data_IF_162886963666
#
_entry.id   IF_162886963666
#
_cell.length_a   1.000
_cell.length_b   1.000
_cell.length_c   1.000
_cell.angle_alpha   90.00
_cell.angle_beta   90.00
_cell.angle_gamma   90.00
#
_symmetry.space_group_name_H-M   'P 1'
#
loop_
_entity.id
_entity.type
_entity.pdbx_description
1 polymer ?
#
# COMPACT_ATOMS: atom_id res chain seq x y z
N UNK A 1 -10.99 3.68 -4.70
CA UNK A 1 -12.68 3.29 -4.63
C UNK A 1 -13.29 3.87 -5.69
N UNK A 2 -14.79 3.34 -5.94
CA UNK A 2 -15.08 3.77 -6.65
C UNK A 2 -16.79 3.77 -6.50
N UNK A 3 -17.29 4.62 -6.80
CA UNK A 3 -19.01 4.69 -6.40
C UNK A 3 -19.81 3.87 -7.50
N UNK A 4 -20.65 3.04 -7.02
CA UNK A 4 -21.34 2.47 -7.92
C UNK A 4 -22.98 2.52 -7.14
N UNK A 5 -24.04 2.36 -8.38
CA UNK A 5 -25.66 2.42 -7.88
C UNK A 5 -26.56 1.04 -7.03
N UNK A 6 -27.30 0.87 -7.18
CA UNK A 6 -27.57 -0.45 -6.58
C UNK A 6 -27.71 -1.07 -7.84
N UNK A 7 -27.69 -0.51 -9.09
CA UNK A 7 -27.79 -1.19 -10.34
C UNK A 7 -26.19 -1.82 -10.88
N UNK A 8 -25.45 -1.26 -10.03
CA UNK A 8 -23.92 -1.76 -10.72
C UNK A 8 -23.77 -0.63 -11.46
N UNK A 9 -24.14 0.37 -12.09
CA UNK A 9 -23.38 1.56 -12.88
C UNK A 9 -22.64 2.49 -12.35
N UNK A 10 -21.76 3.29 -12.66
CA UNK A 10 -21.11 4.09 -12.10
C UNK A 10 -22.05 5.13 -11.33
N UNK A 11 -22.01 5.87 -10.48
CA UNK A 11 -22.52 6.88 -10.09
C UNK A 11 -21.55 8.14 -9.56
N UNK A 12 -21.84 9.65 -10.57
CA UNK A 12 -21.15 10.48 -10.24
C UNK A 12 -21.18 11.06 -8.75
N UNK A 13 -20.39 11.88 -8.03
CA UNK A 13 -20.54 12.90 -7.37
C UNK A 13 -21.19 13.87 -7.53
N UNK A 14 -22.08 14.71 -7.76
CA UNK A 14 -22.85 15.81 -8.36
C UNK A 14 -22.90 16.96 -7.60
N UNK A 15 -22.69 16.97 -6.56
CA UNK A 15 -23.26 18.03 -5.32
C UNK A 15 -22.39 18.33 -4.65
N UNK A 16 -20.97 17.42 -4.49
CA UNK A 16 -20.02 18.23 -3.50
C UNK A 16 -19.07 16.59 -3.26
N UNK A 17 -17.92 16.61 -2.77
CA UNK A 17 -17.28 15.67 -3.04
C UNK A 17 -17.72 14.32 -1.70
N UNK A 18 -17.44 13.00 -2.14
CA UNK A 18 -17.96 12.13 -1.39
C UNK A 18 -16.42 11.69 -0.85
N UNK A 19 -16.62 11.49 0.37
CA UNK A 19 -15.58 10.87 1.26
C UNK A 19 -15.54 9.27 2.04
N UNK A 20 -15.04 8.56 1.43
CA UNK A 20 -14.64 6.94 1.66
C UNK A 20 -13.82 6.77 2.55
N UNK A 21 -14.23 6.03 4.00
CA UNK A 21 -13.59 5.27 4.74
C UNK A 21 -12.98 4.04 4.65
N UNK A 22 -11.72 3.83 4.83
CA UNK A 22 -11.10 2.41 4.44
C UNK A 22 -11.44 1.97 5.94
N UNK A 23 -11.25 0.74 5.99
CA UNK A 23 -11.12 -0.17 7.57
C UNK A 23 -9.56 -0.21 7.78
N UNK A 24 -8.48 0.53 7.41
CA UNK A 24 -7.59 1.08 7.75
C UNK A 24 -7.68 2.65 9.09
N UNK A 25 -9.10 2.69 8.91
CA UNK A 25 -9.14 4.40 9.24
C UNK A 25 -8.85 5.23 8.04
N UNK A 26 -7.90 5.21 6.78
CA UNK A 26 -7.67 6.35 5.93
C UNK A 26 -8.82 6.71 5.09
N UNK A 27 -8.71 7.85 4.82
CA UNK A 27 -9.79 8.41 3.41
C UNK A 27 -9.17 9.03 2.48
N UNK A 28 -10.14 8.25 1.68
CA UNK A 28 -10.03 8.74 -0.20
C UNK A 28 -11.12 9.91 -0.14
N UNK A 29 -11.17 10.80 -0.94
CA UNK A 29 -11.97 11.84 -1.58
C UNK A 29 -11.90 11.54 -2.88
N UNK A 30 -13.72 12.14 -3.22
CA UNK A 30 -14.28 11.55 -4.94
C UNK A 30 -14.44 12.83 -5.18
N UNK A 31 -13.87 13.51 -6.00
CA UNK A 31 -14.11 14.88 -6.49
C UNK A 31 -15.30 15.57 -6.83
N UNK A 32 -16.28 16.35 -6.77
CA UNK A 32 -17.20 16.55 -7.46
C UNK A 32 -17.16 16.57 -9.21
N UNK A 33 -18.13 15.79 -9.77
CA UNK A 33 -17.84 14.99 -10.93
C UNK A 33 -17.21 14.03 -11.65
N UNK A 34 -16.37 13.05 -10.13
CA UNK A 34 -16.11 11.91 -10.56
C UNK A 34 -16.51 10.63 -9.76
N UNK A 35 -16.93 9.93 -10.37
CA UNK A 35 -17.12 8.25 -9.64
C UNK A 35 -16.03 7.49 -9.18
N UNK A 36 -14.98 8.45 -9.16
CA UNK A 36 -13.51 6.95 -8.22
C UNK A 36 -12.55 8.30 -7.80
N UNK A 37 -11.55 7.56 -6.68
CA UNK A 37 -10.76 8.21 -6.22
C UNK A 37 -9.56 7.39 -5.61
N UNK A 38 -8.28 7.98 -5.47
CA UNK A 38 -7.35 7.12 -5.47
C UNK A 38 -6.68 7.70 -4.10
N UNK A 39 -5.92 6.71 -3.29
CA UNK A 39 -5.18 7.02 -2.20
C UNK A 39 -3.93 6.15 -2.41
N UNK A 40 -2.58 7.76 -2.20
CA UNK A 40 -1.47 7.08 -2.55
C UNK A 40 -1.18 6.76 -0.81
N UNK A 41 -0.07 5.38 -1.15
CA UNK A 41 0.48 4.72 0.27
C UNK A 41 1.72 4.96 -0.16
N UNK A 42 2.65 5.42 0.90
CA UNK A 42 4.27 5.05 0.71
C UNK A 42 4.59 3.98 1.21
N UNK A 43 5.15 2.90 0.53
CA UNK A 43 5.98 1.89 0.91
C UNK A 43 7.60 1.73 1.27
N UNK A 44 8.00 1.62 2.04
CA UNK A 44 9.09 1.71 2.36
C UNK A 44 10.04 0.56 2.27
N UNK A 45 11.34 0.75 1.28
CA UNK A 45 12.60 -0.53 1.39
C UNK A 45 13.36 -0.80 2.62
N UNK A 46 12.98 -1.79 2.36
CA UNK A 46 14.53 -2.28 3.58
C UNK A 46 15.46 -3.67 3.47
N UNK A 47 16.32 -3.33 3.54
CA UNK A 47 17.86 -4.65 3.30
C UNK A 47 16.85 -6.12 3.92
N UNK A 48 15.80 -5.98 4.96
CA UNK A 48 15.77 -7.48 5.60
C UNK A 48 14.63 -8.20 5.62
N UNK A 49 13.93 -7.01 5.59
CA UNK A 49 12.29 -7.49 4.84
C UNK A 49 12.15 -7.55 3.66
N UNK A 50 11.23 -8.75 3.28
CA UNK A 50 10.46 -9.23 2.29
C UNK A 50 9.46 -8.15 1.50
N UNK A 51 8.86 -8.85 0.10
CA UNK A 51 8.06 -7.85 0.00
C UNK A 51 6.55 -7.79 0.90
N UNK A 52 5.87 -6.77 1.13
CA UNK A 52 4.86 -6.36 2.12
C UNK A 52 3.65 -6.31 1.10
N UNK A 53 2.66 -7.25 1.73
CA UNK A 53 1.22 -7.33 1.30
C UNK A 53 0.52 -5.94 1.83
N UNK A 54 -0.12 -5.08 1.19
CA UNK A 54 -1.10 -4.21 1.77
C UNK A 54 -2.40 -4.46 1.44
N UNK A 55 -3.50 -5.17 2.48
CA UNK A 55 -4.86 -5.38 2.18
C UNK A 55 -5.85 -4.12 2.62
N UNK A 56 -6.17 -3.82 1.89
CA UNK A 56 -7.77 -2.45 2.11
C UNK A 56 -9.01 -2.96 1.56
N UNK A 57 -10.41 -2.37 2.78
CA UNK A 57 -11.33 -2.46 2.12
C UNK A 57 -12.19 -1.16 2.53
N UNK A 58 -13.25 -0.82 1.50
CA UNK A 58 -14.31 0.45 2.27
C UNK A 58 -15.18 0.31 3.14
N UNK A 59 -14.96 0.94 4.66
CA UNK A 59 -15.75 0.59 5.53
C UNK A 59 -16.77 1.76 5.20
N UNK A 60 -16.69 2.97 4.76
CA UNK A 60 -18.04 3.78 4.51
C UNK A 60 -17.51 4.81 3.52
N UNK A 61 -18.60 4.93 2.85
CA UNK A 61 -18.50 6.07 1.92
C UNK A 61 -19.88 7.48 2.05
N UNK A 62 -19.87 8.55 1.98
CA UNK A 62 -20.67 9.41 2.59
C UNK A 62 -20.49 10.82 1.86
N UNK A 63 -21.59 11.56 1.81
CA UNK A 63 -21.39 12.89 1.49
C UNK A 63 -21.59 13.46 -0.16
N UNK A 64 -21.34 13.69 -1.10
CA UNK A 64 -22.18 14.49 -2.60
C UNK A 64 -23.54 14.27 -2.90
N UNK A 65 -24.42 14.38 -1.15
CA UNK A 65 -25.83 14.48 -1.36
C UNK A 65 -26.79 13.60 -2.16
N UNK A 66 -26.22 11.99 -2.39
CA UNK A 66 -26.78 11.01 -2.98
C UNK A 66 -27.50 10.49 -2.01
N UNK A 67 -28.62 10.11 -2.59
CA UNK A 67 -29.79 9.78 -2.11
C UNK A 67 -29.61 7.92 -1.54
N UNK A 68 -28.87 7.63 -2.29
CA UNK A 68 -27.96 6.20 -1.81
C UNK A 68 -26.66 6.10 -2.32
N UNK A 69 -25.95 5.00 -1.41
CA UNK A 69 -24.43 5.45 -1.73
C UNK A 69 -24.33 3.67 -1.77
N UNK A 70 -23.76 2.88 -2.67
CA UNK A 70 -23.28 1.39 -2.71
C UNK A 70 -21.71 1.53 -3.20
N UNK A 71 -21.12 1.51 -2.56
CA UNK A 71 -19.26 1.64 -2.79
C UNK A 71 -19.14 0.11 -2.67
N UNK A 72 -17.97 -0.39 -3.72
CA UNK A 72 -17.32 -1.60 -3.50
C UNK A 72 -16.61 -1.71 -2.66
N UNK A 73 -17.52 -2.66 -1.24
CA UNK A 73 -16.13 -2.94 -0.16
C UNK A 73 -15.55 -4.23 -0.14
N UNK A 74 -15.55 -5.09 -1.37
CA UNK A 74 -14.34 -5.87 -1.78
C UNK A 74 -13.18 -5.10 -1.50
N UNK A 75 -12.65 -6.59 -0.78
CA UNK A 75 -11.17 -6.25 -0.54
C UNK A 75 -10.22 -6.17 -1.40
N UNK A 76 -9.50 -5.29 -1.64
CA UNK A 76 -7.99 -5.10 -2.34
C UNK A 76 -6.73 -5.25 -1.74
N UNK A 77 -6.06 -6.13 -2.79
CA UNK A 77 -4.71 -6.59 -1.76
C UNK A 77 -3.85 -6.01 -3.03
N UNK A 78 -2.75 -5.37 -2.91
CA UNK A 78 -1.21 -4.90 -3.42
C UNK A 78 -0.21 -5.61 -3.10
N UNK A 79 0.19 -6.51 -3.54
CA UNK A 79 1.77 -7.11 -3.33
C UNK A 79 2.61 -5.52 -3.90
N UNK A 80 3.65 -5.09 -2.96
CA UNK A 80 4.94 -4.13 -2.91
C UNK A 80 5.86 -5.24 -3.28
N UNK A 81 6.74 -4.88 -4.39
CA UNK A 81 7.45 -5.85 -4.83
C UNK A 81 8.93 -4.69 -4.33
N UNK A 82 10.10 -5.67 -3.29
CA UNK A 82 10.95 -4.80 -2.73
C UNK A 82 12.01 -5.11 -3.62
N UNK A 83 13.45 -4.94 -3.35
CA UNK A 83 14.59 -5.19 -3.68
C UNK A 83 15.78 -5.53 -2.96
N UNK A 84 16.34 -7.06 -2.84
CA UNK A 84 16.85 -7.99 -2.43
C UNK A 84 18.63 -6.67 -2.51
N UNK A 85 18.76 -6.19 -1.20
CA UNK A 85 19.52 -5.23 -1.00
C UNK A 85 20.96 -6.54 -0.79
N UNK A 86 21.78 -6.06 -1.33
CA UNK A 86 23.85 -7.07 -1.11
C UNK A 86 24.30 -6.97 -0.31
N UNK A 87 24.70 -7.31 1.19
CA UNK A 87 25.70 -6.79 1.46
C UNK A 87 26.72 -7.91 1.63
N UNK A 88 27.93 -6.61 1.42
CA UNK A 88 29.14 -7.29 0.89
C UNK A 88 30.19 -7.70 1.91
N UNK A 89 30.40 -8.85 2.61
CA UNK A 89 31.84 -8.39 3.66
C UNK A 89 32.69 -9.08 2.78
N UNK A 90 34.13 -8.11 2.55
CA UNK A 90 35.09 -8.48 2.06
C UNK A 90 36.22 -8.78 3.70
N UNK A 91 36.82 -9.62 3.20
CA UNK A 91 37.89 -10.12 4.23
C UNK A 91 39.14 -10.35 3.75
N UNK A 92 40.18 -9.53 4.05
CA UNK A 92 41.56 -9.40 3.24
C UNK A 92 42.35 -10.18 4.48
N UNK A 93 42.92 -11.22 3.95
CA UNK A 93 44.17 -11.86 4.91
C UNK A 93 45.66 -11.48 4.46
N UNK A 94 46.62 -11.70 5.19
CA UNK A 94 47.70 -11.49 4.76
C UNK A 94 48.74 -12.34 4.36
N UNK A 95 49.17 -12.86 3.63
CA UNK A 95 49.45 -13.75 2.41
C UNK A 95 50.29 -14.56 3.43
N UNK A 96 51.16 -14.65 4.50
CA UNK A 96 52.03 -14.40 5.61
C UNK A 96 50.64 -15.53 6.53
N UNK A 97 50.81 -16.72 5.61
CA UNK A 97 50.44 -17.82 7.18
C UNK A 97 51.58 -17.60 8.21
N UNK A 98 51.08 -17.42 10.27
CA UNK A 98 51.47 -17.99 10.89
C UNK A 98 50.87 -19.30 10.86
N UNK A 99 51.56 -20.57 11.00
CA UNK A 99 50.81 -21.42 11.36
C UNK A 99 50.34 -21.70 12.80
N UNK A 100 48.94 -22.01 12.78
CA UNK A 100 48.27 -21.83 13.94
C UNK A 100 47.30 -19.93 14.16
N UNK A 101 47.48 -19.17 13.59
CA UNK A 101 46.75 -18.12 13.01
C UNK A 101 45.63 -18.46 13.46
N UNK A 102 44.74 -17.94 14.10
CA UNK A 102 43.16 -17.79 14.43
C UNK A 102 42.19 -16.84 14.15
N UNK A 103 41.37 -16.78 13.19
CA UNK A 103 40.72 -15.53 13.14
C UNK A 103 39.61 -15.75 13.23
N UNK A 104 38.98 -14.82 14.55
CA UNK A 104 37.76 -14.92 15.18
C UNK A 104 36.82 -13.76 14.38
N UNK A 105 35.70 -14.08 14.33
CA UNK A 105 34.37 -13.20 13.79
C UNK A 105 33.36 -13.01 14.74
N UNK A 106 33.34 -12.17 15.14
CA UNK A 106 32.47 -12.15 15.97
C UNK A 106 31.03 -11.39 15.43
#
# INVERSE_FOLDING_TARGET
ATLTGADGKPVTAQNGPVTVTLESGKTITIAAGASSGALDVAVGNDVYQGPTTVTESIDSASGGNLEAIAPNTTPVSTVVSDVNDTTTVTLTATPTVNENGTITYT
#
